data_IF_541243077832
#
_entry.id   IF_541243077832
#
_cell.length_a   1.000
_cell.length_b   1.000
_cell.length_c   1.000
_cell.angle_alpha   90.00
_cell.angle_beta   90.00
_cell.angle_gamma   90.00
#
_symmetry.space_group_name_H-M   'P 1'
#
loop_
_entity.id
_entity.type
_entity.pdbx_description
1 polymer ?
#
# COMPACT_ATOMS: atom_id res chain seq x y z
N UNK A 1 20.89 -3.16 21.56
CA UNK A 1 20.25 -2.30 22.62
C UNK A 1 20.24 -0.93 22.36
N UNK A 2 20.80 -0.48 21.41
CA UNK A 2 20.51 1.19 21.07
C UNK A 2 19.31 1.78 20.02
N UNK A 3 18.44 0.57 19.67
CA UNK A 3 17.31 0.96 18.96
C UNK A 3 15.98 1.51 19.93
N UNK A 4 16.03 0.42 20.35
CA UNK A 4 15.02 0.53 22.12
C UNK A 4 15.09 2.46 22.60
N UNK A 5 15.87 2.48 22.65
CA UNK A 5 15.67 3.62 23.45
C UNK A 5 15.54 5.43 22.26
N UNK A 6 16.37 5.08 20.90
CA UNK A 6 15.78 5.67 19.88
C UNK A 6 14.58 5.83 19.24
N UNK A 7 13.51 4.66 19.60
CA UNK A 7 12.33 4.65 19.30
C UNK A 7 11.85 5.60 20.31
N UNK A 8 11.98 5.21 21.65
CA UNK A 8 11.59 5.76 22.72
C UNK A 8 11.85 7.26 22.45
N UNK A 9 13.01 7.73 22.25
CA UNK A 9 13.40 9.24 22.21
C UNK A 9 12.65 10.13 20.73
N UNK A 10 12.28 9.39 19.77
CA UNK A 10 11.55 9.94 18.65
C UNK A 10 9.57 9.56 18.96
N UNK A 11 9.35 8.42 19.90
CA UNK A 11 8.15 8.71 19.92
C UNK A 11 7.68 9.55 21.16
N UNK A 12 8.73 10.08 22.14
CA UNK A 12 8.67 11.33 23.04
C UNK A 12 9.25 12.56 22.50
N UNK A 13 9.85 12.65 21.49
CA UNK A 13 9.89 13.83 21.19
C UNK A 13 9.31 14.90 20.43
N UNK A 14 7.82 15.00 20.35
CA UNK A 14 7.10 15.77 20.06
C UNK A 14 6.84 15.97 18.81
N UNK A 15 7.41 14.59 17.92
CA UNK A 15 7.68 14.81 16.55
C UNK A 15 6.11 14.24 16.03
N UNK A 16 5.68 13.46 17.24
CA UNK A 16 4.26 12.49 17.50
C UNK A 16 3.18 14.01 17.74
N UNK A 17 3.45 14.83 18.38
CA UNK A 17 2.24 16.05 18.52
C UNK A 17 2.20 16.60 17.31
N UNK A 18 2.78 16.59 16.06
CA UNK A 18 2.33 17.43 14.83
C UNK A 18 1.38 16.44 13.93
N UNK A 19 1.50 15.37 13.73
CA UNK A 19 0.73 14.37 13.46
C UNK A 19 -0.76 14.24 13.87
N UNK A 20 -0.63 14.55 15.28
CA UNK A 20 -1.79 15.00 15.56
C UNK A 20 -2.65 15.95 16.00
N UNK A 21 -1.78 17.11 15.84
CA UNK A 21 -1.79 18.76 14.86
C UNK A 21 -2.89 18.62 13.85
N UNK A 22 -1.94 17.84 12.80
CA UNK A 22 -2.50 17.33 11.38
C UNK A 22 -3.79 16.57 11.46
N UNK A 23 -4.07 16.12 12.67
CA UNK A 23 -6.03 15.34 12.76
C UNK A 23 -6.15 16.30 13.23
N UNK A 24 -5.93 17.31 14.04
CA UNK A 24 -7.09 18.20 14.83
C UNK A 24 -7.18 19.82 13.93
N UNK A 25 -6.04 20.40 13.09
CA UNK A 25 -5.89 21.78 12.66
C UNK A 25 -6.30 21.64 10.89
N UNK A 26 -6.64 20.73 10.20
CA UNK A 26 -7.33 20.56 8.97
C UNK A 26 -8.64 21.21 9.06
N UNK A 27 -8.71 22.75 9.63
CA UNK A 27 -9.57 23.65 9.41
C UNK A 27 -9.50 23.99 7.76
N UNK A 28 -10.25 23.02 6.97
CA UNK A 28 -10.51 23.28 5.52
C UNK A 28 -11.85 24.59 5.03
N UNK A 29 -11.54 25.67 4.74
CA UNK A 29 -12.46 26.47 5.01
C UNK A 29 -13.42 26.80 3.70
N UNK A 30 -13.25 25.27 3.16
CA UNK A 30 -14.54 24.57 1.66
C UNK A 30 -15.28 23.63 1.90
N UNK A 31 -15.30 22.85 3.70
CA UNK A 31 -15.99 21.80 4.36
C UNK A 31 -17.56 22.68 4.07
N UNK A 32 -18.24 21.51 3.95
CA UNK A 32 -19.53 21.95 3.70
C UNK A 32 -20.16 23.17 2.99
N UNK A 33 -19.08 23.48 1.67
CA UNK A 33 -19.83 24.79 1.24
C UNK A 33 -19.59 23.87 0.13
N UNK A 34 -20.89 23.99 -0.45
CA UNK A 34 -20.91 23.56 -2.43
C UNK A 34 -19.71 24.79 -3.28
N UNK A 35 -19.07 24.27 -3.89
CA UNK A 35 -17.80 24.66 -4.67
C UNK A 35 -17.25 24.17 -5.99
N UNK A 36 -17.11 24.22 -6.99
CA UNK A 36 -16.67 24.34 -7.57
C UNK A 36 -14.73 23.90 -7.27
N UNK A 37 -14.60 22.52 -7.88
CA UNK A 37 -13.69 21.98 -7.34
C UNK A 37 -12.94 21.53 -8.41
N UNK A 38 -11.33 21.60 -8.83
CA UNK A 38 -10.78 20.42 -9.65
C UNK A 38 -10.31 19.37 -9.04
N UNK A 39 -10.59 18.19 -9.66
CA UNK A 39 -10.07 17.04 -8.81
C UNK A 39 -9.29 16.10 -9.58
N UNK A 40 -8.29 15.71 -8.95
CA UNK A 40 -7.10 15.08 -9.84
C UNK A 40 -7.43 13.48 -9.42
N UNK A 41 -7.83 12.58 -10.34
CA UNK A 41 -8.44 11.41 -10.02
C UNK A 41 -7.04 10.33 -9.81
N UNK A 42 -7.01 9.65 -8.71
CA UNK A 42 -5.67 8.89 -8.02
C UNK A 42 -5.99 7.36 -8.11
N UNK A 43 -6.95 7.14 -8.63
CA UNK A 43 -7.36 5.90 -8.13
C UNK A 43 -7.73 5.35 -9.85
N UNK A 44 -7.82 4.07 -10.23
CA UNK A 44 -9.37 3.60 -10.73
C UNK A 44 -10.52 3.52 -9.87
N UNK A 45 -11.31 3.77 -10.27
CA UNK A 45 -13.43 3.69 -9.91
C UNK A 45 -13.26 2.23 -9.51
N UNK A 46 -13.58 2.16 -8.28
CA UNK A 46 -14.22 1.04 -7.40
C UNK A 46 -15.79 0.96 -7.55
N UNK A 47 -16.25 0.09 -8.40
CA UNK A 47 -17.73 0.31 -8.24
C UNK A 47 -18.30 -0.14 -6.96
N UNK A 48 -19.64 0.36 -6.56
CA UNK A 48 -20.53 0.14 -5.57
C UNK A 48 -22.02 -0.09 -6.09
N UNK A 49 -22.76 -0.06 -5.48
CA UNK A 49 -24.73 -0.31 -6.48
C UNK A 49 -25.12 0.45 -6.52
N UNK A 50 -24.69 1.84 -6.30
CA UNK A 50 -25.32 2.87 -6.80
C UNK A 50 -24.19 3.96 -7.57
N UNK A 51 -23.17 4.18 -7.13
CA UNK A 51 -22.01 5.31 -7.19
C UNK A 51 -20.71 4.40 -7.28
N UNK A 52 -19.79 4.67 -8.00
CA UNK A 52 -18.28 4.54 -8.28
C UNK A 52 -17.71 5.55 -7.48
N UNK A 53 -16.72 4.91 -6.55
CA UNK A 53 -15.58 5.34 -5.28
C UNK A 53 -14.51 5.49 -6.07
N UNK A 54 -13.96 6.96 -6.30
CA UNK A 54 -12.87 6.89 -6.21
C UNK A 54 -11.74 7.94 -4.99
N UNK A 55 -10.54 7.39 -5.32
CA UNK A 55 -9.17 8.28 -4.33
C UNK A 55 -8.81 9.13 -5.56
N UNK A 56 -9.51 10.69 -4.98
CA UNK A 56 -9.06 11.68 -5.88
C UNK A 56 -7.90 12.84 -4.93
N UNK A 57 -7.67 13.77 -4.95
CA UNK A 57 -6.59 14.73 -5.17
C UNK A 57 -7.56 16.30 -5.19
N UNK A 58 -7.86 17.53 -4.93
CA UNK A 58 -7.49 18.47 -4.43
C UNK A 58 -6.03 18.86 -5.26
N UNK A 59 -6.45 20.37 -5.89
CA UNK A 59 -5.57 21.16 -6.07
C UNK A 59 -4.36 21.74 -5.00
N UNK A 60 -4.58 21.54 -4.09
CA UNK A 60 -4.02 21.47 -2.65
C UNK A 60 -3.14 20.47 -1.96
N UNK A 61 -3.22 19.14 -3.12
CA UNK A 61 -2.77 18.28 -2.87
C UNK A 61 -3.32 17.24 -1.60
N UNK A 62 -4.52 17.72 -1.29
CA UNK A 62 -5.47 16.99 -0.05
C UNK A 62 -6.02 16.02 -0.44
N UNK A 63 -5.96 14.72 -0.04
CA UNK A 63 -6.75 13.29 -0.22
C UNK A 63 -8.06 13.49 -0.04
N UNK A 64 -9.17 13.39 -0.78
CA UNK A 64 -10.78 13.12 -0.51
C UNK A 64 -11.46 11.54 -1.62
N UNK A 65 -12.38 11.39 -0.60
CA UNK A 65 -12.95 10.18 -1.41
C UNK A 65 -14.02 10.63 -2.30
N UNK A 66 -13.93 10.95 -3.58
CA UNK A 66 -15.14 11.18 -4.39
C UNK A 66 -16.16 10.12 -4.84
N UNK A 67 -17.21 10.16 -4.52
CA UNK A 67 -18.69 9.39 -4.92
C UNK A 67 -19.26 9.80 -6.00
N UNK A 68 -18.82 9.59 -7.05
CA UNK A 68 -20.27 9.81 -8.76
C UNK A 68 -21.33 8.82 -8.45
N UNK A 69 -22.45 9.35 -8.96
CA UNK A 69 -23.33 8.51 -9.13
C UNK A 69 -23.43 8.16 -10.71
N UNK A 70 -23.55 6.71 -10.76
CA UNK A 70 -23.00 6.12 -12.09
C UNK A 70 -24.04 6.44 -13.58
N UNK A 71 -23.17 7.28 -14.70
CA UNK A 71 -23.98 7.94 -15.32
C UNK A 71 -23.73 7.37 -16.73
N UNK A 72 -24.47 7.69 -17.29
CA UNK A 72 -24.04 6.93 -19.38
C UNK A 72 -22.88 7.95 -19.48
N UNK A 73 -22.04 8.76 -18.93
CA UNK A 73 -20.64 9.56 -19.57
C UNK A 73 -20.05 8.58 -19.37
N UNK A 74 -18.62 9.07 -20.19
CA UNK A 74 -17.34 8.38 -20.16
C UNK A 74 -16.91 8.12 -18.80
N UNK A 75 -16.74 6.63 -18.03
CA UNK A 75 -16.21 6.80 -16.61
C UNK A 75 -14.78 7.58 -16.80
N UNK A 76 -14.53 8.40 -15.42
CA UNK A 76 -12.90 8.61 -15.29
C UNK A 76 -12.26 7.50 -15.02
N UNK A 77 -10.93 8.14 -15.38
CA UNK A 77 -9.82 7.03 -15.17
C UNK A 77 -8.84 7.42 -14.17
N UNK A 78 -7.62 6.79 -13.63
CA UNK A 78 -6.83 7.51 -13.01
C UNK A 78 -6.13 8.65 -13.92
N UNK A 79 -5.71 9.77 -13.23
CA UNK A 79 -4.78 10.75 -14.13
C UNK A 79 -5.86 12.30 -14.77
N UNK A 80 -7.09 11.26 -15.01
CA UNK A 80 -8.04 12.31 -15.24
C UNK A 80 -8.62 13.60 -14.33
N UNK A 81 -8.48 15.11 -14.72
CA UNK A 81 -9.07 16.08 -13.95
C UNK A 81 -10.45 16.51 -14.41
N UNK A 82 -11.22 16.02 -13.51
CA UNK A 82 -12.55 16.85 -13.18
C UNK A 82 -12.79 17.80 -12.66
N UNK A 83 -13.42 18.31 -13.45
CA UNK A 83 -14.01 19.94 -12.80
C UNK A 83 -15.45 19.14 -12.12
N UNK A 84 -15.50 19.30 -10.46
CA UNK A 84 -16.88 18.82 -10.01
C UNK A 84 -17.45 19.91 -9.13
N UNK A 85 -18.85 20.55 -9.47
CA UNK A 85 -19.35 20.91 -8.31
C UNK A 85 -20.09 20.02 -7.53
N UNK A 86 -19.82 20.06 -6.14
CA UNK A 86 -19.97 19.60 -5.22
C UNK A 86 -19.54 20.06 -3.87
N UNK A 87 -19.67 19.19 -2.36
CA UNK A 87 -19.58 20.34 -0.91
C UNK A 87 -18.56 18.69 -0.73
N UNK A 88 -17.53 18.88 0.05
CA UNK A 88 -16.99 18.34 0.69
C UNK A 88 -17.14 17.97 2.27
N UNK A 89 -17.64 16.68 2.71
CA UNK A 89 -18.14 16.70 4.09
C UNK A 89 -16.97 15.83 5.28
N UNK A 90 -16.69 16.50 5.85
CA UNK A 90 -16.29 15.44 6.69
C UNK A 90 -16.99 14.28 7.59
N UNK A 91 -16.64 12.81 7.42
CA UNK A 91 -17.48 11.78 7.88
C UNK A 91 -17.89 11.59 8.69
N UNK A 92 -19.24 11.26 8.82
CA UNK A 92 -20.00 11.24 10.23
C UNK A 92 -19.71 10.39 10.99
N UNK A 93 -20.13 10.21 12.49
CA UNK A 93 -20.10 9.31 13.54
C UNK A 93 -20.89 8.66 13.37
N UNK A 94 -21.29 7.73 12.83
CA UNK A 94 -22.14 6.46 12.94
C UNK A 94 -21.66 5.80 14.47
N UNK A 95 -22.60 6.09 15.19
CA UNK A 95 -22.75 5.34 16.75
C UNK A 95 -21.95 5.67 17.32
N UNK A 96 -20.64 4.53 17.35
CA UNK A 96 -19.40 4.62 18.55
C UNK A 96 -18.54 5.52 17.55
N UNK A 97 -18.60 5.08 16.01
CA UNK A 97 -17.37 4.63 15.20
C UNK A 97 -17.06 6.11 14.32
N UNK A 98 -16.64 6.94 14.49
CA UNK A 98 -15.94 8.08 13.78
C UNK A 98 -15.28 8.04 12.65
N UNK A 99 -16.07 8.11 11.32
CA UNK A 99 -15.63 7.63 10.32
C UNK A 99 -14.92 8.87 9.70
N UNK A 100 -14.95 9.81 10.41
CA UNK A 100 -14.13 11.21 10.06
C UNK A 100 -13.28 11.03 10.26
N UNK A 101 -12.37 10.44 11.92
CA UNK A 101 -11.24 10.10 12.25
C UNK A 101 -10.82 9.12 11.28
N UNK A 102 -11.34 8.24 11.42
CA UNK A 102 -10.99 6.81 10.59
C UNK A 102 -10.45 7.46 9.06
N UNK A 103 -11.16 8.17 8.29
CA UNK A 103 -10.81 8.85 6.92
C UNK A 103 -9.48 10.01 7.19
N UNK A 104 -9.24 10.65 7.93
CA UNK A 104 -7.98 11.07 8.52
C UNK A 104 -6.59 10.59 8.83
N UNK A 105 -6.96 9.36 9.71
CA UNK A 105 -5.56 8.82 10.22
C UNK A 105 -5.47 7.54 8.43
N UNK A 106 -6.14 7.98 7.29
CA UNK A 106 -5.59 7.29 6.26
C UNK A 106 -5.08 8.69 4.89
N UNK A 107 -4.62 9.72 5.51
CA UNK A 107 -4.72 10.94 5.11
C UNK A 107 -5.62 11.55 4.15
N UNK A 108 -6.87 11.12 4.30
CA UNK A 108 -8.20 11.37 3.81
C UNK A 108 -8.94 12.63 4.50
N UNK A 109 -9.01 13.69 3.59
CA UNK A 109 -9.73 15.03 4.44
C UNK A 109 -11.29 14.93 4.68
N UNK A 110 -11.70 14.53 3.53
CA UNK A 110 -12.80 14.16 3.24
C UNK A 110 -13.82 13.64 2.39
N UNK A 111 -15.20 13.22 2.13
CA UNK A 111 -15.79 12.98 1.41
C UNK A 111 -16.80 13.84 0.15
N UNK A 112 -16.93 13.71 -0.78
CA UNK A 112 -17.46 14.37 -1.95
C UNK A 112 -18.65 13.67 -2.31
N UNK A 113 -19.27 14.14 -3.18
CA UNK A 113 -20.69 13.56 -3.54
C UNK A 113 -21.03 13.92 -5.34
N UNK A 114 -20.96 13.31 -5.74
CA UNK A 114 -21.11 14.18 -7.36
C UNK A 114 -22.23 13.80 -8.20
N UNK A 115 -23.63 14.31 -7.86
CA UNK A 115 -24.60 13.61 -9.10
C UNK A 115 -24.59 14.17 -10.51
N UNK A 116 -25.21 13.08 -11.23
CA UNK A 116 -25.28 13.65 -12.46
C UNK A 116 -25.43 14.79 -13.18
N UNK A 117 -24.62 14.97 -14.36
CA UNK A 117 -24.22 16.12 -14.37
C UNK A 117 -23.39 17.44 -14.01
N UNK A 118 -23.04 17.02 -12.44
CA UNK A 118 -22.27 18.37 -11.74
C UNK A 118 -21.00 18.16 -12.31
N UNK A 119 -20.35 17.37 -12.93
CA UNK A 119 -19.12 17.02 -13.07
C UNK A 119 -18.92 16.67 -14.69
N UNK A 120 -17.70 17.22 -14.66
CA UNK A 120 -16.83 17.32 -16.43
C UNK A 120 -15.24 16.68 -16.41
N UNK A 121 -14.84 15.97 -17.07
CA UNK A 121 -13.57 16.00 -17.45
C UNK A 121 -13.06 17.10 -18.27
N UNK A 122 -12.08 17.77 -17.37
CA UNK A 122 -11.58 18.67 -18.20
C UNK A 122 -10.22 18.78 -18.98
N UNK A 123 -9.36 17.50 -18.21
CA UNK A 123 -7.63 18.01 -18.73
C UNK A 123 -7.20 15.97 -17.95
N UNK A 124 -6.16 15.77 -18.50
CA UNK A 124 -5.57 14.29 -18.35
C UNK A 124 -4.07 14.81 -17.40
N UNK A 125 -4.06 14.29 -16.68
CA UNK A 125 -2.11 14.53 -15.84
C UNK A 125 -1.79 13.21 -15.33
N UNK A 126 -1.11 12.61 -15.95
CA UNK A 126 -1.14 10.94 -15.53
C UNK A 126 0.03 11.30 -14.18
N UNK A 127 -0.41 10.69 -13.02
CA UNK A 127 0.28 10.47 -12.07
C UNK A 127 1.89 10.18 -12.54
N UNK A 128 2.62 10.96 -11.41
CA UNK A 128 4.12 10.79 -11.26
C UNK A 128 4.46 10.06 -10.30
N UNK A 129 5.72 9.19 -10.32
CA UNK A 129 6.23 9.03 -9.11
C UNK A 129 6.68 7.41 -9.48
N UNK A 130 7.35 6.88 -8.42
CA UNK A 130 7.72 5.79 -8.16
C UNK A 130 6.37 4.69 -8.74
N UNK A 131 5.68 5.04 -7.30
CA UNK A 131 4.62 4.30 -7.56
C UNK A 131 3.76 3.99 -8.84
N UNK A 132 3.23 5.37 -9.22
CA UNK A 132 2.54 4.95 -10.24
C UNK A 132 3.25 4.34 -11.53
N UNK A 133 4.52 4.37 -11.61
CA UNK A 133 5.73 3.95 -12.48
C UNK A 133 5.43 1.88 -12.21
N UNK A 134 5.36 1.73 -10.98
CA UNK A 134 5.18 0.57 -10.16
C UNK A 134 3.82 -0.36 -10.94
N UNK A 135 2.58 0.80 -11.09
CA UNK A 135 1.18 0.66 -10.98
C UNK A 135 1.42 0.06 -12.79
N UNK A 136 1.83 0.93 -13.93
CA UNK A 136 1.77 0.94 -14.92
C UNK A 136 2.71 -0.52 -15.27
N UNK A 137 3.58 -1.02 -14.87
CA UNK A 137 4.18 -2.04 -15.01
C UNK A 137 3.61 -3.47 -14.49
N UNK A 138 2.43 -2.69 -13.55
CA UNK A 138 1.85 -4.30 -13.36
C UNK A 138 0.47 -4.36 -14.00
N UNK A 139 -0.10 -3.04 -14.47
CA UNK A 139 -1.17 -3.33 -15.55
C UNK A 139 -0.06 -3.98 -17.24
N UNK A 140 0.96 -3.32 -17.24
CA UNK A 140 1.56 -4.24 -18.51
C UNK A 140 1.83 -5.47 -18.70
N UNK A 141 1.91 -5.80 -17.56
CA UNK A 141 2.28 -7.55 -17.28
C UNK A 141 1.29 -8.05 -16.93
N UNK A 142 -0.08 -7.60 -16.49
CA UNK A 142 -1.41 -8.04 -16.79
C UNK A 142 -2.04 -8.19 -18.23
N UNK A 143 -1.84 -7.30 -18.63
CA UNK A 143 -1.77 -7.43 -20.42
C UNK A 143 -1.52 -8.67 -21.14
N UNK A 144 0.16 -8.83 -20.59
CA UNK A 144 0.77 -9.89 -21.43
C UNK A 144 0.00 -10.85 -21.46
N UNK A 145 -0.49 -11.28 -19.75
CA UNK A 145 -1.55 -12.63 -19.86
C UNK A 145 -2.26 -12.53 -20.83
N UNK A 146 -3.27 -11.68 -20.72
CA UNK A 146 -4.50 -11.53 -21.95
C UNK A 146 -4.27 -11.57 -22.92
N UNK A 147 -2.67 -11.22 -23.57
CA UNK A 147 -2.03 -11.77 -25.27
C UNK A 147 -1.66 -13.08 -24.68
N UNK A 148 -1.35 -13.62 -24.07
CA UNK A 148 -1.07 -14.96 -23.92
C UNK A 148 -2.16 -15.78 -23.51
N UNK A 149 -3.69 -15.44 -23.91
CA UNK A 149 -4.84 -16.21 -23.79
C UNK A 149 -5.54 -16.24 -22.62
N UNK A 150 -5.28 -15.87 -21.42
CA UNK A 150 -5.67 -15.72 -20.06
C UNK A 150 -6.62 -15.03 -20.18
N UNK A 151 -8.24 -15.31 -20.17
CA UNK A 151 -9.08 -14.31 -19.88
C UNK A 151 -9.88 -14.89 -19.00
N UNK A 152 -10.92 -13.51 -18.77
CA UNK A 152 -12.03 -13.62 -17.57
C UNK A 152 -11.65 -13.87 -15.96
N UNK A 153 -12.13 -14.91 -15.41
CA UNK A 153 -12.04 -15.04 -14.02
C UNK A 153 -10.53 -15.42 -13.93
N UNK A 154 -10.14 -16.65 -14.62
CA UNK A 154 -8.68 -16.65 -14.58
C UNK A 154 -7.51 -15.91 -14.94
N UNK A 155 -7.52 -14.65 -15.49
CA UNK A 155 -6.80 -13.89 -15.06
C UNK A 155 -6.79 -12.82 -14.08
N UNK A 156 -8.06 -12.67 -13.60
CA UNK A 156 -8.26 -11.80 -12.39
C UNK A 156 -7.59 -12.23 -11.40
N UNK A 157 -8.09 -13.88 -10.89
CA UNK A 157 -7.23 -14.38 -9.86
C UNK A 157 -5.56 -14.92 -10.24
N UNK A 158 -5.36 -14.89 -11.63
CA UNK A 158 -3.81 -15.16 -11.50
C UNK A 158 -3.18 -13.59 -11.29
N UNK A 159 -3.57 -12.24 -11.88
CA UNK A 159 -3.15 -11.32 -11.66
C UNK A 159 -3.41 -10.93 -10.39
N UNK A 160 -4.49 -10.77 -9.42
CA UNK A 160 -4.24 -11.20 -8.10
C UNK A 160 -3.20 -11.32 -7.31
N UNK A 161 -2.92 -12.75 -7.42
CA UNK A 161 -2.13 -13.65 -7.26
C UNK A 161 -0.34 -13.24 -7.70
N UNK A 162 -0.36 -13.17 -8.38
CA UNK A 162 0.91 -13.08 -8.85
C UNK A 162 1.95 -11.80 -8.71
N UNK A 163 0.71 -10.59 -9.49
CA UNK A 163 1.06 -8.86 -9.30
C UNK A 163 0.43 -8.25 -8.23
N UNK A 164 -0.81 -9.21 -7.83
CA UNK A 164 -1.21 -7.93 -6.62
C UNK A 164 -2.11 -6.76 -7.19
N UNK A 165 -2.86 -7.12 -8.44
CA UNK A 165 -3.32 -6.54 -9.58
C UNK A 165 -4.80 -7.25 -9.29
N UNK A 166 -6.09 -6.28 -8.75
CA UNK A 166 -7.17 -6.64 -8.09
C UNK A 166 -8.57 -6.18 -8.86
N UNK A 167 -7.81 -5.26 -10.25
CA UNK A 167 -8.83 -4.59 -10.72
C UNK A 167 -9.49 -5.20 -11.58
N UNK A 168 -9.01 -6.65 -12.45
CA UNK A 168 -9.54 -7.45 -13.38
C UNK A 168 -10.31 -8.33 -12.28
N UNK A 169 -10.88 -9.04 -11.23
CA UNK A 169 -10.81 -9.51 -10.08
C UNK A 169 -12.70 -9.44 -10.23
N UNK A 170 -13.35 -10.45 -11.00
CA UNK A 170 -14.79 -11.00 -10.97
C UNK A 170 -15.20 -10.56 -9.80
N UNK A 171 -16.05 -9.60 -9.38
CA UNK A 171 -17.54 -9.41 -8.43
C UNK A 171 -17.68 -10.75 -7.62
N UNK A 172 -18.29 -12.12 -8.43
CA UNK A 172 -18.70 -12.95 -7.87
C UNK A 172 -17.36 -14.18 -7.43
N UNK A 173 -16.43 -13.67 -8.29
CA UNK A 173 -15.32 -14.32 -7.39
C UNK A 173 -14.24 -13.51 -6.02
N UNK A 174 -14.72 -12.65 -6.14
CA UNK A 174 -14.52 -11.44 -4.91
C UNK A 174 -15.12 -12.08 -3.43
N UNK A 175 -16.63 -12.14 -4.29
CA UNK A 175 -17.77 -12.44 -2.99
C UNK A 175 -17.48 -13.87 -2.48
N UNK A 176 -17.08 -14.80 -3.28
CA UNK A 176 -16.99 -16.12 -3.14
C UNK A 176 -15.75 -16.38 -1.89
N UNK A 177 -14.59 -14.97 -2.21
CA UNK A 177 -13.31 -15.41 -1.63
C UNK A 177 -13.79 -14.75 0.17
N UNK A 178 -14.41 -13.72 -0.01
CA UNK A 178 -14.79 -12.81 0.70
C UNK A 178 -15.65 -13.72 2.01
N UNK A 179 -17.14 -14.69 1.35
CA UNK A 179 -17.84 -15.72 2.33
C UNK A 179 -16.93 -16.69 3.02
N UNK A 180 -15.50 -17.10 2.26
CA UNK A 180 -14.79 -18.19 2.38
C UNK A 180 -13.83 -18.00 3.60
N UNK A 181 -14.12 -16.46 4.21
CA UNK A 181 -12.62 -15.49 4.68
C UNK A 181 -11.45 -15.16 4.12
N UNK A 182 -11.17 -15.94 2.25
CA UNK A 182 -9.78 -15.89 2.23
C UNK A 182 -9.55 -15.33 1.32
N UNK A 183 -10.16 -13.89 1.40
CA UNK A 183 -9.68 -12.34 0.90
C UNK A 183 -8.40 -11.92 0.73
N UNK A 184 -7.35 -12.86 1.62
CA UNK A 184 -5.93 -12.58 2.43
C UNK A 184 -5.03 -13.27 1.31
N UNK A 185 -5.57 -14.30 0.94
CA UNK A 185 -5.09 -15.05 -0.17
C UNK A 185 -4.69 -14.00 -1.25
N UNK A 186 -6.09 -13.71 -2.13
CA UNK A 186 -5.83 -12.72 -3.46
C UNK A 186 -5.09 -11.45 -3.31
N UNK A 187 -4.58 -11.37 -1.87
CA UNK A 187 -3.62 -10.21 -1.86
C UNK A 187 -1.80 -10.40 -1.54
N UNK A 188 -1.22 -9.93 -2.52
CA UNK A 188 0.25 -10.38 -2.38
C UNK A 188 0.20 -10.53 -0.96
N UNK A 189 1.02 -10.85 0.07
CA UNK A 189 1.23 -10.96 1.32
C UNK A 189 2.26 -10.77 1.70
N UNK A 190 2.52 -10.46 3.08
CA UNK A 190 4.01 -11.06 3.51
C UNK A 190 4.74 -12.24 3.52
N UNK A 191 3.98 -13.31 3.12
CA UNK A 191 4.42 -14.69 3.53
C UNK A 191 4.64 -15.15 1.87
N UNK A 192 4.15 -14.33 0.77
CA UNK A 192 4.64 -14.26 -0.65
C UNK A 192 5.79 -14.18 -0.88
N UNK A 193 5.85 -12.37 -0.25
CA UNK A 193 7.16 -11.72 -0.18
C UNK A 193 8.41 -13.00 0.95
N UNK A 194 8.14 -13.42 1.25
CA UNK A 194 9.08 -14.33 2.35
C UNK A 194 9.12 -15.84 1.51
N UNK A 195 8.51 -16.58 0.82
CA UNK A 195 8.42 -16.93 0.31
C UNK A 195 9.64 -17.46 -1.26
N UNK A 196 9.25 -15.78 -1.41
CA UNK A 196 9.90 -15.80 -2.96
C UNK A 196 11.87 -15.14 -2.38
N UNK A 197 11.63 -14.41 -1.09
CA UNK A 197 13.13 -14.59 -0.90
C UNK A 197 13.81 -15.45 -0.82
N UNK A 198 12.86 -16.58 0.34
CA UNK A 198 13.29 -18.00 0.59
C UNK A 198 14.01 -18.70 -1.17
N UNK A 199 13.07 -18.66 -2.02
CA UNK A 199 13.33 -19.31 -3.19
C UNK A 199 14.79 -18.47 -3.94
N UNK A 200 15.22 -17.17 -3.50
CA UNK A 200 15.63 -16.16 -4.60
C UNK A 200 17.43 -16.77 -3.65
N UNK A 201 16.83 -16.83 -2.29
CA UNK A 201 18.23 -17.28 -1.51
C UNK A 201 18.55 -18.90 -1.77
N UNK A 202 17.65 -19.85 -2.19
CA UNK A 202 17.89 -20.66 -2.43
C UNK A 202 18.62 -21.13 -3.81
N UNK A 203 18.19 -20.23 -4.55
CA UNK A 203 18.73 -20.35 -6.27
C UNK A 203 20.14 -20.09 -6.32
N UNK A 204 20.06 -19.03 -5.53
CA UNK A 204 21.57 -17.66 -5.53
C UNK A 204 22.75 -18.50 -4.48
N UNK A 205 22.02 -19.45 -3.64
CA UNK A 205 23.08 -20.38 -3.17
C UNK A 205 23.35 -21.73 -3.81
N UNK A 206 22.77 -21.59 -4.83
CA UNK A 206 22.82 -23.29 -6.12
C UNK A 206 21.89 -24.61 -4.58
N UNK A 207 21.00 -24.31 -3.86
CA UNK A 207 20.57 -25.36 -2.95
C UNK A 207 21.41 -25.70 -1.87
N UNK A 208 22.62 -24.90 -1.49
CA UNK A 208 23.71 -25.02 -0.16
C UNK A 208 23.35 -23.71 0.50
N UNK A 209 22.66 -24.13 1.64
CA UNK A 209 22.16 -22.95 3.14
C UNK A 209 23.66 -22.13 3.49
N UNK A 210 23.69 -21.11 2.56
CA UNK A 210 24.11 -19.81 2.83
C UNK A 210 25.82 -20.26 3.57
N UNK A 211 26.14 -21.15 3.74
CA UNK A 211 27.72 -21.57 4.79
C UNK A 211 28.64 -20.92 3.91
N UNK A 212 29.01 -21.91 2.56
CA UNK A 212 30.29 -21.87 2.08
C UNK A 212 30.57 -20.79 1.16
N UNK A 213 29.36 -20.09 0.73
CA UNK A 213 29.23 -18.95 -0.41
C UNK A 213 29.68 -17.57 0.64
N UNK A 214 29.21 -17.82 1.19
CA UNK A 214 29.22 -16.35 2.68
C UNK A 214 30.72 -16.12 3.45
N UNK A 215 31.70 -17.31 3.77
CA UNK A 215 32.74 -17.44 3.79
C UNK A 215 33.62 -16.14 3.46
N UNK A 216 33.44 -16.06 2.23
CA UNK A 216 34.15 -15.15 1.80
C UNK A 216 33.57 -13.53 1.88
N UNK A 217 34.14 -12.40 2.19
CA UNK A 217 33.65 -11.11 2.78
C UNK A 217 32.84 -10.27 1.49
N UNK A 218 33.67 -10.88 0.31
CA UNK A 218 33.45 -9.84 -0.89
C UNK A 218 32.51 -10.49 -1.59
N UNK A 219 32.56 -11.91 -1.64
CA UNK A 219 30.94 -12.32 -2.09
C UNK A 219 29.61 -12.51 -1.81
N UNK A 220 29.93 -12.90 -0.36
CA UNK A 220 28.88 -12.24 1.00
C UNK A 220 27.94 -11.08 0.65
N UNK A 221 28.90 -9.72 0.20
CA UNK A 221 28.42 -8.54 0.15
C UNK A 221 27.85 -8.53 -1.55
N UNK A 222 28.28 -9.22 -2.28
CA UNK A 222 27.62 -8.98 -3.88
C UNK A 222 26.37 -9.69 -3.44
N UNK A 223 26.20 -11.28 -3.18
CA UNK A 223 25.19 -12.02 -3.11
C UNK A 223 24.23 -11.53 -2.28
N UNK A 224 24.53 -11.07 -1.34
CA UNK A 224 23.69 -10.18 -0.71
C UNK A 224 22.59 -9.05 -0.89
N UNK A 225 23.33 -8.23 -2.10
CA UNK A 225 23.09 -7.22 -2.60
C UNK A 225 22.45 -7.28 -4.25
N UNK A 226 22.59 -8.62 -4.50
CA UNK A 226 21.80 -9.13 -5.72
C UNK A 226 20.42 -9.74 -5.10
N UNK A 227 20.47 -10.25 -4.39
CA UNK A 227 18.96 -10.93 -3.13
C UNK A 227 18.57 -9.41 -2.78
N UNK A 228 19.02 -8.60 -2.23
CA UNK A 228 17.70 -7.08 -1.72
C UNK A 228 17.65 -7.01 -3.33
N UNK A 229 18.11 -5.95 -4.32
CA UNK A 229 17.68 -5.70 -5.41
C UNK A 229 16.52 -6.37 -5.92
N UNK A 230 16.77 -7.57 -5.95
CA UNK A 230 15.78 -9.13 -6.65
C UNK A 230 14.49 -8.60 -5.68
N UNK A 231 14.18 -8.76 -4.30
CA UNK A 231 13.93 -8.59 -3.98
C UNK A 231 13.06 -6.80 -3.87
N UNK A 232 13.41 -6.30 -3.50
CA UNK A 232 12.77 -4.84 -4.45
C UNK A 232 12.36 -4.73 -5.43
N UNK A 233 12.90 -5.08 -6.78
CA UNK A 233 12.21 -5.59 -8.26
C UNK A 233 10.74 -6.29 -7.89
N UNK A 234 10.92 -7.46 -7.15
CA UNK A 234 9.90 -7.99 -6.82
C UNK A 234 8.71 -7.16 -6.61
N UNK A 235 8.86 -6.52 -5.25
CA UNK A 235 8.38 -5.25 -4.61
C UNK A 235 7.28 -3.78 -5.69
N UNK A 236 8.55 -4.06 -6.29
CA UNK A 236 7.89 -3.21 -7.92
C UNK A 236 7.10 -3.33 -8.88
N UNK A 237 7.25 -4.78 -9.13
CA UNK A 237 6.30 -5.47 -10.23
C UNK A 237 4.72 -5.76 -9.24
N UNK A 238 4.77 -6.21 -7.71
CA UNK A 238 4.10 -6.21 -7.24
C UNK A 238 3.36 -4.50 -7.08
N UNK A 239 3.19 -3.78 -7.38
CA UNK A 239 3.13 -2.38 -7.70
C UNK A 239 3.04 -1.63 -6.40
N UNK A 240 4.56 -2.03 -5.58
CA UNK A 240 4.71 -1.31 -4.64
C UNK A 240 3.63 -1.65 -2.90
N UNK A 241 2.56 -2.88 -3.06
CA UNK A 241 1.88 -2.55 -1.96
C UNK A 241 2.22 -2.55 -0.18
N UNK A 242 1.69 -2.11 0.26
CA UNK A 242 1.99 -1.35 1.72
C UNK A 242 2.44 -2.82 2.63
N UNK A 243 1.81 -4.00 2.56
CA UNK A 243 2.28 -4.98 2.73
C UNK A 243 3.62 -5.97 2.50
N UNK A 244 3.07 -5.77 0.90
CA UNK A 244 5.05 -6.31 0.11
C UNK A 244 6.66 -5.22 0.83
N UNK A 245 5.98 -3.59 0.62
CA UNK A 245 6.90 -3.10 1.12
C UNK A 245 7.42 -3.31 2.54
N UNK A 246 6.22 -3.48 3.65
CA UNK A 246 7.06 -3.82 4.75
C UNK A 246 7.69 -5.32 4.94
N UNK A 247 7.58 -6.16 4.25
CA UNK A 247 8.19 -7.56 4.22
C UNK A 247 9.38 -7.35 3.38
N UNK A 248 9.68 -6.51 2.65
CA UNK A 248 10.73 -6.20 2.02
C UNK A 248 11.50 -5.24 2.66
N UNK A 249 11.40 -4.45 3.49
CA UNK A 249 12.11 -3.45 4.67
C UNK A 249 12.54 -4.45 5.45
N UNK A 250 11.47 -5.11 6.63
CA UNK A 250 12.14 -6.20 7.28
C UNK A 250 13.58 -7.23 7.03
N UNK A 251 12.73 -7.75 5.46
CA UNK A 251 13.48 -8.53 5.07
C UNK A 251 15.66 -8.32 4.62
N UNK A 252 15.04 -6.74 4.18
CA UNK A 252 16.25 -6.38 3.66
C UNK A 252 16.94 -5.42 4.88
N UNK A 253 16.70 -5.00 6.13
CA UNK A 253 17.50 -5.06 7.42
C UNK A 253 17.37 -6.66 8.00
N UNK A 254 16.91 -7.71 7.56
CA UNK A 254 17.85 -9.08 8.29
C UNK A 254 18.75 -8.79 7.42
N UNK A 255 18.71 -9.04 5.96
CA UNK A 255 20.00 -9.60 5.34
C UNK A 255 21.17 -8.53 5.69
N UNK A 256 21.34 -7.14 6.06
CA UNK A 256 22.05 -6.42 6.14
C UNK A 256 22.08 -6.26 7.52
N UNK A 257 21.77 -6.88 8.57
CA UNK A 257 22.18 -7.29 9.54
C UNK A 257 23.41 -8.61 9.23
N UNK A 258 22.49 -9.70 8.71
CA UNK A 258 23.76 -10.44 8.20
C UNK A 258 24.81 -10.50 7.00
N UNK A 259 24.96 -9.79 6.50
CA UNK A 259 26.12 -9.23 6.25
C UNK A 259 27.13 -8.79 7.03
N UNK A 260 26.69 -7.48 7.62
CA UNK A 260 27.62 -7.10 8.40
C UNK A 260 27.67 -8.20 9.63
N UNK A 261 27.82 -9.39 9.64
CA UNK A 261 28.21 -10.28 10.43
C UNK A 261 28.07 -10.23 11.94
N UNK A 262 26.90 -9.22 12.26
CA UNK A 262 26.82 -8.86 13.59
C UNK A 262 25.79 -10.22 14.22
N UNK A 263 26.15 -10.70 15.37
CA UNK A 263 25.24 -11.31 15.98
C UNK A 263 24.01 -10.32 16.99
N UNK A 264 23.19 -9.88 16.00
CA UNK A 264 22.32 -9.34 16.87
C UNK A 264 20.69 -10.04 17.06
N UNK A 265 20.00 -9.24 17.79
CA UNK A 265 18.62 -9.63 18.43
C UNK A 265 17.78 -9.54 17.07
N UNK A 266 17.10 -10.81 16.99
CA UNK A 266 16.18 -10.81 15.67
C UNK A 266 15.57 -9.77 15.80
N UNK A 267 14.88 -8.99 17.08
CA UNK A 267 13.93 -7.70 16.98
C UNK A 267 14.78 -6.66 16.06
N UNK A 268 16.25 -6.45 16.30
CA UNK A 268 16.66 -5.15 15.16
C UNK A 268 16.23 -5.21 14.35
N UNK A 269 15.83 -5.62 13.40
CA UNK A 269 15.58 -5.71 12.00
C UNK A 269 14.31 -5.23 11.67
N UNK A 270 13.05 -5.70 12.66
CA UNK A 270 11.80 -5.43 12.79
C UNK A 270 11.68 -4.37 13.08
N UNK A 271 12.29 -3.78 14.16
CA UNK A 271 12.13 -2.23 14.95
C UNK A 271 12.95 -1.48 14.27
N UNK A 272 14.11 -1.49 13.45
CA UNK A 272 14.45 -0.68 12.48
C UNK A 272 13.14 -0.56 10.68
N UNK A 273 12.69 -1.44 10.75
CA UNK A 273 11.40 -1.37 9.62
C UNK A 273 10.61 -0.84 10.27
N UNK A 274 10.22 -1.16 11.31
CA UNK A 274 8.87 0.02 12.06
C UNK A 274 9.19 1.44 12.21
N UNK A 275 10.50 1.68 12.65
CA UNK A 275 10.80 3.30 12.95
C UNK A 275 11.46 4.10 11.35
N UNK A 276 11.82 3.24 10.67
CA UNK A 276 11.51 4.12 9.07
C UNK A 276 10.48 4.34 8.57
N UNK A 277 9.44 3.18 8.62
CA UNK A 277 8.28 2.84 7.92
C UNK A 277 7.33 4.42 8.49
N UNK A 278 7.05 4.48 10.06
CA UNK A 278 6.95 5.84 10.60
C UNK A 278 7.47 6.81 10.81
N UNK A 279 8.49 6.72 10.40
CA UNK A 279 9.72 8.34 9.90
C UNK A 279 8.45 8.82 8.54
N UNK A 280 8.57 7.87 7.87
CA UNK A 280 8.12 8.10 6.34
C UNK A 280 6.72 8.73 6.53
N UNK A 281 5.69 7.56 7.40
CA UNK A 281 3.80 7.71 6.96
C UNK A 281 4.17 7.73 8.94
N UNK A 282 3.68 8.74 10.05
CA UNK A 282 3.44 8.61 11.17
C UNK A 282 2.02 7.71 11.36
N UNK A 283 1.17 8.20 10.14
CA UNK A 283 0.07 7.71 10.48
C UNK A 283 -0.65 5.76 9.96
N UNK A 284 0.78 5.63 9.71
CA UNK A 284 0.73 4.01 9.74
C UNK A 284 0.49 3.46 10.33
N UNK A 285 1.04 4.14 11.65
CA UNK A 285 0.66 3.09 13.31
C UNK A 285 -0.82 2.67 13.23
N UNK A 286 -1.67 3.61 12.97
CA UNK A 286 -3.35 3.80 13.11
C UNK A 286 -3.56 2.48 12.02
N UNK A 287 -2.86 2.09 11.28
CA UNK A 287 -3.06 1.45 10.47
C UNK A 287 -3.41 -0.17 10.57
N UNK A 288 -4.63 -0.88 10.50
CA UNK A 288 -4.90 -2.20 10.95
C UNK A 288 -4.05 -3.04 10.17
N UNK A 289 -3.51 -3.06 8.82
CA UNK A 289 -2.86 -3.57 8.07
C UNK A 289 -1.05 -3.66 8.48
N UNK A 290 -1.14 -2.58 9.24
CA UNK A 290 0.05 -2.29 10.05
C UNK A 290 0.18 -3.15 11.46
N UNK A 291 -0.58 -2.48 11.97
CA UNK A 291 -0.44 -3.28 13.24
C UNK A 291 -0.68 -5.19 13.14
N UNK A 292 -1.60 -5.71 12.33
CA UNK A 292 -1.56 -7.03 12.28
C UNK A 292 -0.48 -7.40 11.65
N UNK A 293 0.23 -6.58 10.48
CA UNK A 293 1.67 -7.05 10.22
C UNK A 293 2.81 -7.53 11.12
N UNK A 294 2.80 -6.60 11.86
CA UNK A 294 3.43 -6.51 13.25
C UNK A 294 3.44 -7.42 13.94
N UNK A 295 2.28 -7.40 14.84
CA UNK A 295 1.88 -8.41 15.47
C UNK A 295 2.18 -9.79 15.29
N UNK A 296 1.75 -10.00 14.14
CA UNK A 296 2.05 -11.63 13.25
C UNK A 296 3.24 -11.85 13.60
N UNK A 297 4.11 -10.96 12.90
CA UNK A 297 6.13 -11.19 12.94
C UNK A 297 6.32 -11.42 14.73
N UNK A 298 5.81 -10.58 15.42
CA UNK A 298 6.15 -10.67 16.70
C UNK A 298 5.55 -11.72 17.43
N UNK A 299 4.53 -12.24 17.18
CA UNK A 299 4.04 -13.45 17.32
C UNK A 299 4.34 -14.93 16.84
N UNK A 300 5.05 -14.94 16.00
CA UNK A 300 5.77 -15.78 15.24
C UNK A 300 7.38 -15.57 15.91
N UNK A 301 7.84 -14.81 16.45
CA UNK A 301 9.47 -14.68 16.80
C UNK A 301 9.48 -15.14 18.41
N UNK A 302 8.23 -14.96 19.25
CA UNK A 302 7.80 -15.14 20.84
C UNK A 302 7.68 -17.02 21.16
N UNK A 303 6.72 -16.97 19.94
CA UNK A 303 6.51 -19.16 19.68
C UNK A 303 7.85 -19.54 19.30
N UNK A 304 8.41 -19.00 18.40
CA UNK A 304 9.83 -19.53 17.83
C UNK A 304 11.41 -19.39 18.84
N UNK A 305 11.20 -18.97 19.62
CA UNK A 305 12.14 -18.99 20.61
C UNK A 305 12.74 -20.03 21.18
#
# INVERSE_FOLDING_TARGET
MVLVPLVGIILLSGYWGKPLNLLKDTEVDYLDTNQLFAIHMQSEGQERVKTIRYEASLEDGKKILLYLQKDSLPMPHEGDILLVETSIHRGDTLGDFDYGLYLRRQGIVGTAWAHRGNWKIVGYQPRKGVKALAQRCQYALSEQYKKMGIDGKELGILSALTLGYREELDKGVQQSFSASGAMHVLAVSGLHTGIVWGILTWILTLGGWRKPLYEETGKRWLLGGILMLLLWVYAFVTGLSPSVMRSALMLSFWELTYLMGRHTSRWNPILAAAVIILMINPLALWSVSFQLSFAAVLSIMLVGS
#
